data_IF_114704510514
#
_entry.id   IF_114704510514
#
_cell.length_a   1.000
_cell.length_b   1.000
_cell.length_c   1.000
_cell.angle_alpha   90.00
_cell.angle_beta   90.00
_cell.angle_gamma   90.00
#
_symmetry.space_group_name_H-M   'P 1'
#
loop_
_entity.id
_entity.type
_entity.pdbx_description
1 polymer ?
#
# COMPACT_ATOMS: atom_id res chain seq x y z
N UNK A 1 21.94 22.55 6.54
CA UNK A 1 21.17 23.25 6.56
C UNK A 1 19.99 23.41 5.47
N UNK A 2 18.57 22.68 5.45
CA UNK A 2 18.04 22.41 4.60
C UNK A 2 16.58 22.86 4.78
N UNK A 3 16.35 23.61 5.87
CA UNK A 3 15.44 24.03 6.32
C UNK A 3 14.68 25.18 5.42
N UNK A 4 13.22 24.86 5.16
CA UNK A 4 12.48 25.34 4.05
C UNK A 4 12.21 24.69 2.78
N UNK A 5 13.06 23.59 2.45
CA UNK A 5 12.60 23.02 1.22
C UNK A 5 11.01 22.55 1.08
N UNK A 6 10.58 22.48 0.07
CA UNK A 6 9.26 21.97 -0.30
C UNK A 6 9.15 21.03 -1.29
N UNK A 7 8.84 20.03 -0.30
CA UNK A 7 8.42 18.26 -0.47
C UNK A 7 7.01 18.28 -1.52
N UNK A 8 6.60 17.80 -2.53
CA UNK A 8 5.16 17.12 -2.68
C UNK A 8 5.65 15.86 -2.78
N UNK A 9 4.69 14.98 -2.22
CA UNK A 9 4.53 13.43 -2.20
C UNK A 9 3.38 13.43 -2.94
N UNK A 10 3.28 12.49 -3.82
CA UNK A 10 2.41 12.18 -4.71
C UNK A 10 2.25 10.41 -4.68
N UNK A 11 0.86 10.35 -3.88
CA UNK A 11 0.43 8.55 -3.21
C UNK A 11 -0.86 8.66 -3.87
N UNK A 12 -1.25 7.38 -3.86
CA UNK A 12 -2.89 6.97 -3.79
C UNK A 12 -4.13 7.24 -2.69
N UNK A 13 -3.15 6.87 -1.83
CA UNK A 13 -3.94 6.89 -0.28
C UNK A 13 -2.75 7.95 0.80
N UNK A 14 -3.62 8.50 1.41
CA UNK A 14 -3.15 9.34 2.58
C UNK A 14 -4.08 9.50 3.71
N UNK A 15 -4.01 10.06 4.70
CA UNK A 15 -4.71 10.25 5.65
C UNK A 15 -5.73 10.66 5.27
N UNK A 16 -7.35 10.06 5.91
CA UNK A 16 -7.15 8.93 7.26
C UNK A 16 -7.25 7.65 6.65
N UNK A 17 -7.03 6.97 5.43
CA UNK A 17 -6.06 5.71 5.13
C UNK A 17 -5.02 5.25 5.67
N UNK A 18 -4.72 4.74 6.59
CA UNK A 18 -3.01 4.38 7.32
C UNK A 18 -2.31 4.12 6.98
N UNK A 19 -1.30 4.13 6.33
CA UNK A 19 -0.07 4.07 5.45
C UNK A 19 0.95 4.81 5.72
N UNK A 20 2.42 4.10 5.79
CA UNK A 20 3.68 4.43 6.30
C UNK A 20 3.96 5.75 5.98
N UNK A 21 3.68 6.39 4.56
CA UNK A 21 3.65 7.69 4.20
C UNK A 21 2.82 8.67 4.60
N UNK A 22 2.23 8.63 5.80
CA UNK A 22 1.84 9.43 6.77
C UNK A 22 2.18 9.70 7.24
N UNK A 23 3.10 9.15 7.97
CA UNK A 23 4.33 9.31 8.82
C UNK A 23 5.67 9.83 8.76
N UNK A 24 5.94 9.42 7.39
CA UNK A 24 7.04 10.06 6.52
C UNK A 24 6.72 11.76 6.32
N UNK A 25 5.20 11.67 5.94
CA UNK A 25 4.86 13.26 5.56
C UNK A 25 5.13 13.92 6.73
N UNK A 26 4.46 13.43 8.41
CA UNK A 26 4.71 14.18 9.44
C UNK A 26 6.14 14.25 9.96
N UNK A 27 6.76 13.43 10.21
CA UNK A 27 8.54 13.25 10.25
C UNK A 27 9.18 14.67 9.64
N UNK A 28 9.13 14.56 8.38
CA UNK A 28 9.99 15.44 7.33
C UNK A 28 9.37 16.93 8.10
N UNK A 29 7.85 17.42 8.11
CA UNK A 29 7.40 18.03 8.89
C UNK A 29 7.86 18.98 9.65
N UNK A 30 8.03 17.70 10.36
CA UNK A 30 8.67 18.38 11.80
C UNK A 30 10.15 18.35 12.06
N UNK A 31 10.77 17.98 11.08
CA UNK A 31 12.43 18.48 10.53
C UNK A 31 12.53 19.83 9.92
N UNK A 32 11.27 20.40 9.58
CA UNK A 32 11.21 21.82 9.23
C UNK A 32 11.14 21.45 7.85
N UNK A 33 10.99 20.73 7.14
CA UNK A 33 10.30 20.76 5.45
C UNK A 33 8.85 21.40 5.48
N UNK A 34 8.91 22.23 4.04
CA UNK A 34 7.36 22.13 4.20
C UNK A 34 6.97 21.14 2.87
N UNK A 35 6.05 20.41 3.55
CA UNK A 35 5.25 18.66 3.18
C UNK A 35 3.84 19.18 2.65
N UNK A 36 3.78 18.85 1.34
CA UNK A 36 2.43 18.81 0.95
C UNK A 36 1.73 17.73 0.40
N UNK A 37 1.10 16.85 -0.33
CA UNK A 37 0.73 15.97 -0.46
C UNK A 37 -0.60 15.69 -1.34
N UNK A 38 -0.53 15.01 -3.23
CA UNK A 38 -1.16 15.12 -4.00
C UNK A 38 -1.75 13.79 -3.85
N UNK A 39 -2.72 13.58 -3.61
CA UNK A 39 -4.12 11.73 -3.39
C UNK A 39 -4.80 12.08 -3.82
N UNK A 40 -5.89 10.99 -3.94
CA UNK A 40 -7.28 10.64 -4.31
C UNK A 40 -7.98 11.11 -3.27
N UNK A 41 -9.40 11.28 -3.70
CA UNK A 41 -10.37 11.50 -2.22
C UNK A 41 -10.34 9.61 -1.45
N UNK A 42 -10.14 9.64 -0.29
CA UNK A 42 -10.13 8.57 0.64
C UNK A 42 -11.28 7.55 0.57
N UNK A 43 -10.29 6.37 0.30
CA UNK A 43 -11.76 5.40 -0.09
C UNK A 43 -11.28 4.03 0.14
N UNK A 44 -10.25 3.93 0.26
CA UNK A 44 -9.21 2.26 0.47
C UNK A 44 -9.62 2.13 2.37
N UNK A 45 -10.10 1.17 2.45
CA UNK A 45 -10.31 -0.04 2.03
C UNK A 45 -11.93 -0.33 1.34
N UNK A 46 -12.63 0.70 1.92
CA UNK A 46 -14.60 0.40 1.97
C UNK A 46 -14.84 0.36 0.57
N UNK A 47 -13.62 1.15 -1.00
CA UNK A 47 -14.24 1.51 -1.92
C UNK A 47 -15.67 2.39 -1.82
N UNK A 48 -15.48 3.11 -0.94
CA UNK A 48 -16.82 4.25 -0.92
C UNK A 48 -15.96 5.51 0.08
N UNK A 49 -16.13 6.79 -0.41
CA UNK A 49 -15.75 8.16 0.32
C UNK A 49 -15.74 7.97 1.68
N UNK A 50 -14.97 8.29 2.65
CA UNK A 50 -15.02 8.14 3.95
C UNK A 50 -15.65 8.91 4.58
N UNK A 51 -16.74 9.17 5.54
CA UNK A 51 -17.44 9.66 6.28
C UNK A 51 -16.81 11.48 6.65
N UNK A 52 -17.25 12.41 6.21
CA UNK A 52 -17.02 13.72 6.53
C UNK A 52 -16.08 14.08 5.18
N UNK A 53 -15.57 13.51 4.55
CA UNK A 53 -15.13 13.59 2.85
C UNK A 53 -15.94 13.77 2.25
N UNK A 54 -15.64 14.59 0.93
CA UNK A 54 -16.19 14.65 -0.46
C UNK A 54 -15.16 14.41 -1.25
N UNK A 55 -16.21 14.10 -2.17
CA UNK A 55 -15.21 13.71 -3.21
C UNK A 55 -15.81 14.34 -4.65
N UNK A 56 -14.73 15.28 -4.80
CA UNK A 56 -14.91 16.15 -5.63
C UNK A 56 -13.43 16.40 -6.69
N UNK A 57 -13.41 16.90 -7.94
CA UNK A 57 -12.58 17.36 -8.96
C UNK A 57 -11.66 17.75 -8.56
N UNK A 58 -11.53 18.34 -7.85
CA UNK A 58 -10.06 19.25 -6.55
C UNK A 58 -10.47 19.64 -5.13
N UNK A 59 -10.53 19.14 -4.26
CA UNK A 59 -10.23 19.63 -2.71
C UNK A 59 -9.00 19.49 -2.20
N UNK A 60 -8.89 20.72 -0.92
CA UNK A 60 -7.91 20.54 -0.03
C UNK A 60 -8.40 20.65 1.43
N UNK A 61 -7.43 20.06 2.07
CA UNK A 61 -7.81 19.45 2.88
C UNK A 61 -6.49 19.89 3.88
N UNK A 62 -6.30 19.66 5.34
CA UNK A 62 -4.91 19.76 5.73
C UNK A 62 -5.21 18.78 6.97
N UNK A 63 -4.00 17.91 7.05
CA UNK A 63 -3.71 16.75 8.55
C UNK A 63 -2.36 17.22 9.11
N UNK A 64 -2.49 17.85 10.60
CA UNK A 64 -1.52 17.99 11.34
C UNK A 64 -0.49 18.87 10.83
N UNK A 65 -0.97 19.85 9.62
CA UNK A 65 0.04 20.98 9.43
C UNK A 65 0.48 20.50 7.93
N UNK A 66 0.07 19.84 7.31
CA UNK A 66 0.41 19.15 6.07
C UNK A 66 -0.71 19.11 5.05
N UNK A 67 -1.05 20.01 3.76
CA UNK A 67 -2.19 20.22 2.90
C UNK A 67 -2.12 19.08 2.38
N UNK A 68 -2.93 19.06 2.29
CA UNK A 68 -3.62 17.68 0.81
C UNK A 68 -4.33 18.12 -0.08
N UNK A 69 -3.73 18.04 -1.31
CA UNK A 69 -4.56 18.18 -2.99
C UNK A 69 -4.99 16.88 -2.90
N UNK A 70 -6.15 16.85 -2.82
CA UNK A 70 -7.16 15.61 -3.45
C UNK A 70 -7.67 15.83 -4.56
N UNK A 71 -7.55 14.53 -5.44
CA UNK A 71 -8.46 14.69 -6.43
C UNK A 71 -9.64 13.71 -6.55
N UNK A 72 -10.35 13.60 -7.57
CA UNK A 72 -11.63 12.36 -7.38
C UNK A 72 -11.20 11.19 -7.34
N UNK A 73 -12.04 10.26 -7.15
CA UNK A 73 -11.67 8.89 -6.62
C UNK A 73 -12.88 7.96 -7.18
N UNK A 74 -12.50 7.04 -7.57
CA UNK A 74 -13.29 6.41 -8.33
C UNK A 74 -14.13 5.05 -7.54
N UNK A 75 -15.17 5.51 -7.23
CA UNK A 75 -15.79 4.34 -6.10
C UNK A 75 -16.25 3.26 -6.39
N UNK A 76 -16.96 2.52 -5.70
CA UNK A 76 -17.61 0.97 -5.74
C UNK A 76 -16.59 0.29 -6.60
N UNK A 77 -15.63 0.10 -6.71
CA UNK A 77 -14.90 -0.63 -7.31
C UNK A 77 -14.19 -2.23 -6.64
N UNK A 78 -14.55 -2.33 -5.63
CA UNK A 78 -14.66 -3.70 -4.85
C UNK A 78 -15.38 -4.81 -5.58
N UNK A 79 -15.76 -4.99 -6.10
CA UNK A 79 -16.92 -6.01 -7.09
C UNK A 79 -16.58 -5.81 -8.27
N UNK A 80 -16.09 -4.92 -8.68
CA UNK A 80 -15.97 -4.65 -10.69
C UNK A 80 -14.36 -4.19 -10.75
N UNK A 81 -14.08 -5.56 -11.66
CA UNK A 81 -12.95 -5.45 -12.02
C UNK A 81 -12.39 -4.08 -13.12
N UNK A 82 -13.79 -3.76 -14.01
CA UNK A 82 -13.84 -2.68 -14.73
C UNK A 82 -13.14 -1.27 -13.83
N UNK A 83 -13.90 -1.12 -12.48
CA UNK A 83 -14.04 0.19 -11.59
C UNK A 83 -12.88 0.14 -11.14
N UNK A 84 -12.02 -0.99 -11.11
CA UNK A 84 -10.47 -0.98 -10.36
C UNK A 84 -9.53 -0.52 -11.86
N UNK A 85 -9.99 -1.13 -12.96
CA UNK A 85 -8.95 -0.17 -13.72
C UNK A 85 -9.35 1.00 -14.04
N UNK A 86 -10.64 2.03 -13.90
CA UNK A 86 -10.83 2.97 -14.33
C UNK A 86 -10.41 3.79 -12.78
N UNK A 87 -10.11 3.45 -11.67
CA UNK A 87 -9.95 4.15 -10.64
C UNK A 87 -8.07 4.41 -11.18
N UNK A 88 -7.05 3.09 -11.27
CA UNK A 88 -5.77 3.33 -11.87
C UNK A 88 -5.64 4.74 -12.76
N UNK A 89 -6.46 4.89 -13.84
CA UNK A 89 -6.52 5.78 -14.69
C UNK A 89 -6.71 7.08 -14.36
N UNK A 90 -8.04 7.09 -13.35
CA UNK A 90 -7.83 8.59 -12.72
C UNK A 90 -7.52 8.98 -12.22
N UNK A 91 -6.42 8.72 -11.50
CA UNK A 91 -5.35 9.40 -10.76
C UNK A 91 -4.23 9.36 -11.44
N UNK A 92 -4.32 8.68 -12.40
CA UNK A 92 -3.08 8.71 -13.59
C UNK A 92 -3.21 10.34 -13.86
N UNK A 93 -4.43 10.45 -14.46
CA UNK A 93 -4.90 11.51 -15.61
C UNK A 93 -5.03 13.16 -14.41
N UNK A 94 -6.22 12.65 -13.58
CA UNK A 94 -6.69 14.07 -12.67
C UNK A 94 -5.73 14.32 -11.93
N UNK A 95 -4.21 13.78 -11.46
CA UNK A 95 -3.53 13.90 -10.47
C UNK A 95 -2.27 14.25 -11.39
N UNK A 96 -2.11 13.79 -12.71
CA UNK A 96 -1.31 15.20 -13.43
C UNK A 96 -1.83 16.41 -13.84
N UNK A 97 -3.16 16.21 -14.00
CA UNK A 97 -3.34 17.48 -14.19
C UNK A 97 -3.02 18.77 -13.20
N UNK A 98 -3.59 18.62 -12.14
CA UNK A 98 -3.81 18.98 -10.81
C UNK A 98 -1.23 19.10 -10.47
N UNK A 99 -0.99 18.54 -11.24
CA UNK A 99 0.73 18.31 -11.08
C UNK A 99 1.06 19.41 -11.56
N UNK A 100 0.71 19.55 -12.71
CA UNK A 100 1.18 20.70 -14.48
C UNK A 100 0.59 22.11 -13.32
N UNK A 101 -0.11 22.16 -13.04
CA UNK A 101 -0.48 23.73 -11.84
C UNK A 101 0.78 23.95 -10.65
N UNK A 102 0.92 22.91 -9.79
CA UNK A 102 1.22 22.83 -8.42
C UNK A 102 2.94 22.86 -8.49
N UNK A 103 3.00 21.57 -9.84
CA UNK A 103 4.39 21.18 -9.20
C UNK A 103 5.68 22.19 -9.71
N UNK A 104 5.67 23.09 -9.83
CA UNK A 104 6.59 23.81 -10.11
C UNK A 104 7.24 24.64 -8.72
N UNK A 105 6.16 24.97 -7.81
CA UNK A 105 6.57 25.58 -6.60
C UNK A 105 7.21 24.57 -5.33
N UNK A 106 7.43 23.08 -5.67
CA UNK A 106 8.77 22.26 -5.16
C UNK A 106 9.67 22.26 -5.38
N UNK A 107 10.48 21.62 -4.44
CA UNK A 107 11.78 21.38 -5.11
C UNK A 107 11.93 19.84 -5.13
N UNK A 108 11.03 19.38 -4.09
CA UNK A 108 11.36 17.56 -4.57
C UNK A 108 10.26 17.08 -4.25
N UNK A 109 10.05 16.12 -5.57
CA UNK A 109 8.63 14.92 -5.86
C UNK A 109 9.11 14.32 -4.60
N UNK A 110 8.48 13.46 -4.21
CA UNK A 110 8.38 11.99 -3.60
C UNK A 110 7.11 11.28 -3.84
N UNK A 111 7.23 10.45 -4.55
CA UNK A 111 6.72 9.43 -5.11
C UNK A 111 6.06 8.12 -4.50
N UNK A 112 5.26 7.99 -3.31
CA UNK A 112 4.96 6.21 -2.69
C UNK A 112 3.63 5.57 -3.35
N UNK A 113 4.85 4.51 -4.13
CA UNK A 113 4.07 3.65 -4.88
C UNK A 113 3.54 2.47 -4.01
N UNK A 114 2.36 2.03 -4.07
CA UNK A 114 2.40 1.59 -2.84
C UNK A 114 1.54 0.34 -3.51
N UNK A 115 0.81 0.61 -4.75
CA UNK A 115 0.28 -0.41 -5.69
C UNK A 115 0.27 -0.35 -7.03
N UNK A 116 -0.28 0.86 -7.74
CA UNK A 116 -0.35 0.94 -8.95
C UNK A 116 0.75 1.56 -9.74
N UNK A 117 1.70 1.62 -10.55
CA UNK A 117 2.62 2.21 -10.81
C UNK A 117 2.16 3.50 -11.73
N UNK A 118 1.35 3.58 -11.59
CA UNK A 118 -0.03 4.94 -12.95
C UNK A 118 0.39 5.66 -11.81
N UNK A 119 -0.44 5.58 -10.61
CA UNK A 119 -0.23 6.91 -9.43
C UNK A 119 1.39 7.72 -9.47
N UNK A 120 2.17 6.84 -9.97
CA UNK A 120 3.25 8.05 -10.25
C UNK A 120 3.21 8.14 -11.39
N UNK A 121 2.84 8.66 -12.67
CA UNK A 121 2.45 9.25 -13.72
C UNK A 121 2.52 11.09 -13.01
N UNK A 122 1.77 11.39 -12.36
CA UNK A 122 1.68 13.17 -11.97
C UNK A 122 3.45 13.42 -11.20
N UNK A 123 4.12 12.71 -10.60
CA UNK A 123 5.60 13.19 -10.56
C UNK A 123 6.62 13.27 -11.30
N UNK A 124 5.81 12.02 -12.49
CA UNK A 124 6.79 11.73 -13.57
C UNK A 124 6.50 13.03 -14.51
N UNK A 125 4.96 13.68 -14.74
CA UNK A 125 4.84 14.85 -15.26
C UNK A 125 5.74 16.29 -14.86
N UNK A 126 5.51 16.26 -13.91
CA UNK A 126 6.29 17.37 -12.90
C UNK A 126 8.45 17.41 -13.32
N UNK A 127 8.88 15.88 -12.97
CA UNK A 127 10.19 15.90 -13.69
C UNK A 127 10.01 16.78 -15.23
N UNK A 128 9.27 15.59 -15.75
CA UNK A 128 9.20 16.30 -17.56
C UNK A 128 9.32 18.10 -17.25
N UNK A 129 8.43 18.12 -16.90
CA UNK A 129 7.81 19.44 -16.95
C UNK A 129 9.22 20.66 -16.30
N UNK A 130 9.35 20.46 -15.27
CA UNK A 130 10.13 21.58 -14.18
C UNK A 130 11.42 20.78 -13.60
N UNK A 131 11.33 19.91 -14.28
CA UNK A 131 13.13 19.01 -14.10
C UNK A 131 13.22 18.94 -12.54
N UNK A 132 12.32 18.44 -11.66
CA UNK A 132 12.36 19.05 -9.99
C UNK A 132 13.22 17.38 -9.88
N UNK A 133 13.85 17.29 -8.99
CA UNK A 133 14.40 15.88 -8.32
C UNK A 133 13.26 14.70 -8.05
N UNK A 134 13.15 13.89 -8.65
CA UNK A 134 12.21 13.13 -7.94
C UNK A 134 12.38 11.49 -7.38
N UNK A 135 12.24 10.80 -6.74
CA UNK A 135 12.49 9.89 -5.88
C UNK A 135 11.13 8.89 -5.93
N UNK A 136 11.36 7.80 -5.96
CA UNK A 136 10.06 6.94 -5.86
C UNK A 136 10.58 5.59 -5.07
N UNK A 137 9.69 5.28 -3.65
CA UNK A 137 9.53 4.45 -3.08
C UNK A 137 8.80 3.46 -3.32
N UNK A 138 9.20 2.20 -3.73
CA UNK A 138 8.57 1.43 -4.27
C UNK A 138 8.34 -0.19 -3.28
N UNK A 139 6.89 0.11 -3.18
CA UNK A 139 5.89 -0.80 -2.83
C UNK A 139 5.70 -2.23 -3.35
N UNK A 140 5.37 -1.97 -4.67
CA UNK A 140 5.02 -3.39 -5.46
C UNK A 140 5.45 -3.06 -6.62
N UNK A 141 6.12 -4.45 -7.00
CA UNK A 141 7.03 -4.09 -8.24
C UNK A 141 5.98 -4.76 -9.51
N UNK A 142 6.06 -3.80 -10.80
CA UNK A 142 5.19 -3.69 -11.66
C UNK A 142 6.29 -4.15 -12.50
N UNK A 143 6.21 -5.59 -13.85
CA UNK A 143 5.27 -6.06 -14.17
C UNK A 143 4.58 -7.27 -13.36
N UNK A 144 5.28 -7.65 -12.15
CA UNK A 144 4.64 -8.63 -11.77
C UNK A 144 3.50 -8.59 -10.64
N UNK A 145 3.38 -7.76 -10.06
CA UNK A 145 1.83 -7.38 -9.06
C UNK A 145 0.69 -7.34 -10.27
N UNK A 146 0.82 -6.74 -11.57
CA UNK A 146 -0.12 -6.96 -12.11
C UNK A 146 -0.67 -8.44 -12.43
N UNK A 147 0.19 -9.29 -12.89
CA UNK A 147 0.03 -10.36 -13.22
C UNK A 147 -0.34 -11.33 -12.18
N UNK A 148 -0.07 -10.90 -10.23
CA UNK A 148 -0.95 -11.71 -9.61
C UNK A 148 -2.18 -11.15 -9.14
N UNK A 149 -2.54 -10.09 -9.27
CA UNK A 149 -4.16 -9.61 -9.73
C UNK A 149 -4.57 -10.34 -10.90
N UNK A 150 -4.15 -11.37 -11.39
CA UNK A 150 -5.01 -12.43 -12.62
C UNK A 150 -4.61 -11.78 -13.82
N UNK A 151 -4.26 -11.02 -14.04
CA UNK A 151 -3.80 -10.49 -15.77
C UNK A 151 -3.41 -11.49 -16.64
N UNK A 152 -3.63 -12.31 -17.36
CA UNK A 152 -3.18 -13.52 -18.22
C UNK A 152 -1.92 -12.46 -18.92
N UNK A 153 -0.59 -12.76 -19.04
CA UNK A 153 0.47 -12.66 -19.55
C UNK A 153 0.42 -12.77 -21.06
N UNK A 154 0.12 -12.31 -21.73
CA UNK A 154 -0.03 -12.53 -23.40
C UNK A 154 1.45 -11.09 -23.62
N UNK A 155 1.94 -11.76 -25.00
CA UNK A 155 3.18 -11.10 -25.46
C UNK A 155 2.86 -9.26 -25.59
N UNK A 156 1.47 -8.91 -26.13
CA UNK A 156 1.28 -7.29 -26.47
C UNK A 156 1.27 -6.70 -24.70
N UNK A 157 1.25 -7.57 -24.31
CA UNK A 157 0.92 -6.77 -22.72
C UNK A 157 1.83 -6.66 -21.59
N UNK A 158 2.65 -7.79 -21.71
CA UNK A 158 4.00 -8.04 -21.37
C UNK A 158 4.61 -6.45 -21.50
N UNK A 159 5.15 -6.41 -23.23
CA UNK A 159 5.62 -5.39 -24.25
C UNK A 159 4.96 -3.80 -23.77
N UNK A 160 3.49 -3.64 -23.67
CA UNK A 160 3.16 -2.36 -23.20
C UNK A 160 3.55 -2.46 -21.85
N UNK A 161 3.28 -3.17 -20.92
CA UNK A 161 3.61 -2.78 -19.31
C UNK A 161 5.11 -2.57 -19.34
N UNK A 162 6.39 -3.39 -19.74
CA UNK A 162 7.61 -3.39 -20.23
C UNK A 162 7.89 -1.91 -20.75
N UNK A 163 7.63 -1.18 -21.31
CA UNK A 163 7.43 -0.19 -21.94
C UNK A 163 6.97 1.07 -20.66
N UNK A 164 5.93 0.86 -20.42
CA UNK A 164 5.31 1.79 -19.58
C UNK A 164 6.54 1.75 -18.33
N UNK A 165 6.84 0.65 -17.28
CA UNK A 165 8.22 0.97 -16.36
C UNK A 165 8.76 0.90 -16.82
N UNK A 166 9.66 1.20 -17.83
CA UNK A 166 10.76 1.28 -18.48
C UNK A 166 10.57 3.00 -18.30
N UNK A 167 9.47 3.40 -18.97
CA UNK A 167 9.73 5.07 -18.93
C UNK A 167 9.23 5.61 -17.77
N UNK A 168 8.40 4.80 -16.69
CA UNK A 168 8.15 5.59 -15.15
C UNK A 168 9.46 5.79 -14.63
N UNK A 169 10.70 4.86 -14.77
CA UNK A 169 11.68 4.67 -13.67
C UNK A 169 12.96 5.46 -14.54
N UNK A 170 12.31 5.64 -16.02
CA UNK A 170 13.26 6.22 -16.77
C UNK A 170 13.40 8.10 -16.66
N UNK A 171 12.27 8.61 -15.86
CA UNK A 171 12.22 9.45 -15.62
C UNK A 171 12.08 9.89 -13.91
N UNK A 172 12.83 9.17 -13.10
CA UNK A 172 13.55 9.38 -11.47
C UNK A 172 14.45 9.95 -11.79
N UNK A 173 15.19 10.39 -10.32
CA UNK A 173 16.07 10.61 -10.03
C UNK A 173 17.38 9.78 -8.84
N UNK A 174 15.85 9.18 -8.36
CA UNK A 174 16.12 8.50 -7.33
C UNK A 174 15.50 7.31 -6.73
N UNK A 175 15.72 6.24 -6.56
CA UNK A 175 14.60 4.86 -6.40
C UNK A 175 15.04 4.21 -4.50
N UNK A 176 14.05 4.25 -4.41
CA UNK A 176 14.18 3.25 -2.73
C UNK A 176 13.15 2.41 -3.11
N UNK A 177 13.27 1.39 -2.13
CA UNK A 177 12.95 -0.53 -2.51
C UNK A 177 12.78 -0.78 -0.78
N UNK A 178 11.29 -1.22 -1.04
CA UNK A 178 11.31 -1.81 0.77
C UNK A 178 11.49 -2.98 1.08
N UNK A 179 11.93 -3.87 -0.15
CA UNK A 179 12.54 -5.42 -0.19
C UNK A 179 13.73 -5.05 -0.84
N UNK A 180 15.07 -5.86 -0.65
CA UNK A 180 15.84 -5.86 -1.17
C UNK A 180 15.81 -7.25 -2.49
N UNK A 181 14.90 -7.56 -2.47
CA UNK A 181 14.48 -8.57 -3.96
C UNK A 181 13.88 -7.38 -4.63
N UNK A 182 13.55 -6.05 -4.33
CA UNK A 182 13.20 -5.70 -5.63
C UNK A 182 14.22 -4.99 -6.48
N UNK A 183 15.38 -5.35 -6.16
CA UNK A 183 16.19 -4.77 -7.23
C UNK A 183 16.87 -5.62 -8.27
N UNK A 184 17.13 -7.03 -8.21
CA UNK A 184 17.17 -7.54 -9.33
C UNK A 184 15.82 -7.70 -10.34
N UNK A 185 14.59 -7.09 -9.44
CA UNK A 185 13.37 -7.18 -10.99
C UNK A 185 13.36 -5.62 -11.45
N UNK A 186 13.70 -4.81 -10.93
CA UNK A 186 13.57 -3.43 -11.62
C UNK A 186 15.29 -3.09 -12.20
N UNK A 187 15.91 -3.76 -11.62
CA UNK A 187 17.26 -3.54 -12.74
C UNK A 187 16.95 -3.14 -14.00
N UNK A 188 16.45 -4.22 -14.72
CA UNK A 188 15.95 -3.90 -15.94
C UNK A 188 14.84 -2.82 -16.91
N UNK A 189 14.79 -1.97 -16.05
CA UNK A 189 13.90 -0.61 -16.32
C UNK A 189 14.30 0.65 -15.45
N UNK A 190 15.56 0.52 -14.59
CA UNK A 190 16.00 1.76 -14.17
C UNK A 190 17.14 2.00 -15.18
N UNK A 191 17.30 3.32 -14.91
CA UNK A 191 18.87 3.84 -15.75
C UNK A 191 19.66 3.16 -15.26
N UNK A 192 20.71 3.04 -15.82
CA UNK A 192 22.01 2.81 -15.68
C UNK A 192 22.70 3.72 -14.75
N UNK A 193 23.64 3.04 -13.88
CA UNK A 193 24.37 3.98 -12.76
C UNK A 193 23.06 4.45 -11.83
N UNK A 194 21.80 4.60 -11.62
CA UNK A 194 20.73 4.97 -10.55
C UNK A 194 20.99 4.06 -9.77
N UNK A 195 21.10 4.03 -8.62
CA UNK A 195 21.45 3.15 -7.63
C UNK A 195 19.99 3.07 -6.53
N UNK A 196 20.18 1.99 -6.29
CA UNK A 196 19.35 1.51 -5.46
C UNK A 196 19.37 1.67 -4.16
N UNK A 197 17.82 2.85 -3.26
CA UNK A 197 18.07 2.75 -1.84
C UNK A 197 17.45 2.02 -1.18
N UNK A 198 17.84 1.08 -0.20
CA UNK A 198 17.03 0.12 0.72
C UNK A 198 16.43 1.11 2.07
N UNK A 199 15.11 1.03 1.40
CA UNK A 199 14.36 1.65 2.50
C UNK A 199 13.04 0.84 2.91
N UNK A 200 13.21 -0.23 3.85
CA UNK A 200 12.06 -1.07 4.55
C UNK A 200 11.14 -0.56 5.39
N UNK A 201 10.17 -0.92 4.95
CA UNK A 201 9.11 -0.66 6.15
C UNK A 201 9.27 -0.81 7.36
N UNK A 202 9.09 0.06 8.26
CA UNK A 202 9.16 -0.19 9.59
C UNK A 202 7.52 -0.31 10.48
N UNK A 203 8.03 -1.46 11.18
CA UNK A 203 7.26 -2.30 12.59
C UNK A 203 6.97 -0.61 13.30
N UNK A 204 5.82 -0.40 14.04
CA UNK A 204 5.33 0.38 15.00
C UNK A 204 6.08 -0.21 16.50
N UNK A 205 6.32 0.63 17.19
CA UNK A 205 6.59 0.52 18.38
C UNK A 205 5.72 -0.30 19.26
N UNK A 206 5.40 -1.23 19.47
CA UNK A 206 4.82 -2.40 20.59
C UNK A 206 4.50 -1.94 21.76
N UNK A 207 3.54 -1.49 22.47
CA UNK A 207 3.39 -1.51 23.74
C UNK A 207 3.80 -2.71 24.00
N UNK A 208 4.87 -3.33 24.83
CA UNK A 208 5.26 -4.64 25.36
C UNK A 208 4.94 -5.14 26.53
N UNK A 209 4.31 -3.95 27.33
CA UNK A 209 3.57 -4.15 28.48
C UNK A 209 2.34 -4.32 28.87
N UNK A 210 1.27 -4.21 27.68
CA UNK A 210 0.21 -4.91 27.35
C UNK A 210 -0.22 -6.64 27.81
N UNK A 211 -1.04 -6.72 28.39
CA UNK A 211 -1.38 -7.79 28.79
C UNK A 211 -1.88 -8.46 27.59
N UNK A 212 -1.44 -9.34 27.08
CA UNK A 212 -1.56 -10.18 26.00
C UNK A 212 -3.79 -10.68 26.01
N UNK A 213 -4.09 -11.24 25.40
CA UNK A 213 -5.51 -12.03 25.00
C UNK A 213 -5.38 -13.26 25.10
N UNK A 214 -6.09 -13.65 25.81
CA UNK A 214 -6.22 -15.06 25.58
C UNK A 214 -7.12 -15.66 24.58
N UNK A 215 -5.81 -16.54 24.02
CA UNK A 215 -6.45 -16.69 22.11
C UNK A 215 -7.10 -18.20 22.10
N UNK A 216 -6.93 -18.79 23.15
CA UNK A 216 -7.25 -19.99 23.94
C UNK A 216 -7.58 -20.19 25.30
N UNK A 217 -8.61 -21.19 25.89
CA UNK A 217 -8.23 -21.80 27.06
C UNK A 217 -7.32 -22.72 27.92
N UNK A 218 -6.48 -23.08 26.68
CA UNK A 218 -5.86 -24.27 27.03
C UNK A 218 -4.25 -23.75 25.90
N UNK A 219 -3.45 -23.97 26.86
CA UNK A 219 -2.10 -24.14 26.15
C UNK A 219 -1.86 -24.66 24.52
N UNK A 220 -2.04 -24.07 23.87
CA UNK A 220 -1.93 -24.17 22.52
C UNK A 220 -0.69 -23.35 21.44
N UNK A 221 -0.34 -23.99 20.74
CA UNK A 221 0.52 -23.60 19.68
C UNK A 221 -0.02 -21.87 18.30
N UNK A 222 0.14 -20.78 18.79
CA UNK A 222 -0.79 -20.24 17.93
C UNK A 222 0.05 -19.57 16.67
N UNK A 223 -0.80 -19.84 15.03
CA UNK A 223 -0.16 -18.96 14.00
C UNK A 223 -1.50 -18.17 14.53
N UNK A 224 -0.42 -17.25 13.72
CA UNK A 224 -1.43 -15.73 13.50
C UNK A 224 -1.13 -15.05 12.13
N UNK A 225 -2.18 -15.09 11.44
CA UNK A 225 -1.71 -13.92 10.40
C UNK A 225 -2.69 -12.81 10.87
N UNK A 226 -2.16 -11.57 10.46
CA UNK A 226 -2.63 -10.38 10.61
C UNK A 226 -2.86 -9.23 9.58
N UNK A 227 -3.61 -8.62 8.63
CA UNK A 227 -3.40 -8.25 7.36
C UNK A 227 -4.84 -8.29 7.26
N UNK A 228 -4.73 -7.85 5.46
CA UNK A 228 -5.76 -7.72 4.50
C UNK A 228 -6.17 -9.18 4.46
N UNK A 229 -7.31 -9.67 3.98
CA UNK A 229 -8.09 -10.85 3.92
C UNK A 229 -8.26 -11.19 2.42
N UNK A 230 -7.53 -11.25 1.53
CA UNK A 230 -7.43 -10.83 0.08
C UNK A 230 -6.89 -11.77 -0.67
N UNK A 231 -7.07 -12.10 -1.78
CA UNK A 231 -6.50 -13.38 -2.71
C UNK A 231 -5.03 -13.60 -2.79
N UNK A 232 -4.02 -12.08 -2.81
CA UNK A 232 -3.11 -12.01 -3.19
C UNK A 232 -2.03 -12.63 -2.00
N UNK A 233 -2.70 -12.39 -0.80
CA UNK A 233 -2.80 -13.25 0.23
C UNK A 233 -2.41 -14.99 0.76
N UNK A 234 -3.16 -15.55 -0.41
CA UNK A 234 -2.63 -16.93 -0.61
C UNK A 234 -3.50 -17.96 0.50
N UNK A 235 -4.06 -17.10 1.96
CA UNK A 235 -4.58 -17.70 3.31
C UNK A 235 -5.04 -18.81 2.74
N UNK A 236 -5.69 -19.30 1.39
CA UNK A 236 -6.21 -21.07 1.09
C UNK A 236 -5.04 -21.61 1.39
N UNK A 237 -3.67 -21.65 1.19
CA UNK A 237 -2.54 -22.64 1.37
C UNK A 237 -2.37 -22.48 2.81
N UNK A 238 -2.68 -21.47 3.68
CA UNK A 238 -2.26 -21.50 5.04
C UNK A 238 -3.47 -21.92 6.01
N UNK A 239 -4.41 -22.30 5.36
CA UNK A 239 -5.60 -22.88 5.77
C UNK A 239 -5.65 -24.60 5.59
N UNK A 240 -5.60 -25.06 3.98
CA UNK A 240 -5.47 -26.24 3.88
C UNK A 240 -3.82 -26.79 4.46
N UNK A 241 -3.07 -26.29 4.33
CA UNK A 241 -1.68 -26.77 5.28
C UNK A 241 -2.31 -26.90 6.68
N UNK A 242 -2.85 -26.19 7.60
CA UNK A 242 -3.16 -26.06 8.25
C UNK A 242 -4.08 -27.76 8.89
N UNK A 243 -4.98 -27.60 8.16
CA UNK A 243 -6.21 -29.08 8.25
C UNK A 243 -5.53 -29.83 7.78
N UNK A 244 -3.82 -30.48 6.98
CA UNK A 244 -3.54 -31.36 6.96
C UNK A 244 -2.34 -32.03 8.14
N UNK A 245 -2.05 -30.88 8.97
CA UNK A 245 -1.27 -31.38 10.12
C UNK A 245 -1.96 -32.73 10.63
N UNK A 246 -1.38 -33.77 10.88
CA UNK A 246 -1.67 -34.77 11.87
C UNK A 246 -2.69 -34.44 13.17
N UNK A 247 -3.59 -34.62 13.73
CA UNK A 247 -4.25 -34.64 14.80
C UNK A 247 -4.34 -34.44 15.78
N UNK A 248 -2.58 -35.20 16.28
CA UNK A 248 -2.33 -34.92 17.61
C UNK A 248 -1.57 -33.13 17.37
N UNK A 249 -1.43 -32.48 16.26
CA UNK A 249 -0.30 -31.12 16.16
C UNK A 249 -1.72 -30.60 15.93
N UNK A 250 -2.65 -30.34 15.36
CA UNK A 250 -3.56 -29.72 15.06
C UNK A 250 -4.32 -29.85 15.96
N UNK A 251 -4.62 -30.15 17.25
CA UNK A 251 -5.41 -30.33 18.14
C UNK A 251 -4.44 -29.96 19.58
N UNK A 252 -3.68 -29.07 19.38
CA UNK A 252 -2.40 -28.94 20.30
C UNK A 252 -2.04 -27.61 19.38
N UNK A 253 -2.79 -26.74 18.47
CA UNK A 253 -2.41 -25.91 17.79
C UNK A 253 -3.55 -25.20 17.50
N UNK A 254 -3.46 -23.91 17.19
CA UNK A 254 -4.88 -22.88 16.61
C UNK A 254 -4.41 -21.73 14.88
N UNK A 255 -5.14 -21.53 14.55
CA UNK A 255 -4.64 -21.08 13.48
C UNK A 255 -5.82 -19.47 13.93
N UNK A 256 -5.24 -18.34 14.16
CA UNK A 256 -5.69 -17.08 14.13
C UNK A 256 -5.83 -16.11 12.98
N UNK A 257 -7.15 -15.30 12.28
CA UNK A 257 -6.99 -14.89 11.29
C UNK A 257 -7.45 -13.61 11.42
N UNK A 258 -6.25 -12.67 11.52
CA UNK A 258 -6.90 -11.46 12.34
C UNK A 258 -6.71 -10.18 10.77
N UNK A 259 -8.01 -9.70 10.31
CA UNK A 259 -8.41 -8.71 9.47
C UNK A 259 -9.53 -8.83 8.73
N UNK A 260 -9.79 -7.95 7.52
CA UNK A 260 -11.27 -8.24 6.59
C UNK A 260 -10.67 -8.28 5.33
N UNK A 261 -11.65 -8.77 4.27
CA UNK A 261 -11.27 -8.54 2.78
C UNK A 261 -12.04 -9.41 1.75
N UNK A 262 -11.67 -9.76 0.96
CA UNK A 262 -12.77 -9.94 -0.08
C UNK A 262 -12.40 -11.48 -0.57
N UNK A 263 -11.55 -12.26 -0.15
CA UNK A 263 -11.43 -13.39 0.28
C UNK A 263 -12.29 -13.99 1.64
N UNK A 264 -12.99 -13.30 2.65
CA UNK A 264 -13.07 -13.80 3.71
C UNK A 264 -14.07 -14.46 3.52
N UNK A 265 -15.51 -14.21 2.93
CA UNK A 265 -16.35 -15.37 2.87
C UNK A 265 -15.82 -16.90 2.71
N UNK A 266 -14.60 -17.02 1.52
CA UNK A 266 -14.31 -17.87 1.15
C UNK A 266 -13.62 -18.60 1.41
N UNK A 267 -12.84 -18.18 2.47
CA UNK A 267 -12.00 -19.02 3.35
C UNK A 267 -12.72 -19.55 4.58
N UNK A 268 -13.53 -18.83 4.99
CA UNK A 268 -14.50 -19.18 6.50
C UNK A 268 -15.43 -20.06 5.61
N UNK A 269 -15.68 -20.83 4.42
CA UNK A 269 -16.67 -21.40 3.59
C UNK A 269 -15.29 -22.97 3.82
N UNK A 270 -13.94 -22.70 3.37
CA UNK A 270 -12.65 -23.49 3.08
C UNK A 270 -11.88 -24.05 4.27
N UNK A 271 -12.25 -23.39 5.82
CA UNK A 271 -12.25 -23.47 7.42
C UNK A 271 -12.88 -24.93 7.50
N UNK A 272 -14.21 -24.75 6.99
CA UNK A 272 -14.92 -26.43 6.81
C UNK A 272 -15.56 -26.23 8.53
N UNK A 273 -15.84 -25.35 9.21
CA UNK A 273 -16.30 -25.00 10.81
C UNK A 273 -15.25 -25.66 11.73
N UNK A 274 -13.49 -25.89 10.92
CA UNK A 274 -12.33 -26.26 12.26
C UNK A 274 -12.29 -25.39 13.11
N UNK A 275 -12.67 -26.54 14.47
CA UNK A 275 -12.75 -25.57 15.94
C UNK A 275 -11.72 -25.06 15.84
N UNK A 276 -10.58 -25.08 15.28
CA UNK A 276 -8.93 -24.79 15.73
C UNK A 276 -8.27 -23.62 14.61
N UNK A 277 -9.24 -23.29 13.84
CA UNK A 277 -9.24 -21.74 13.21
C UNK A 277 -10.05 -20.91 13.33
N UNK A 278 -9.56 -19.85 13.86
CA UNK A 278 -10.61 -18.54 14.01
C UNK A 278 -9.96 -17.41 13.78
N UNK A 279 -11.27 -16.86 13.26
CA UNK A 279 -11.62 -15.58 12.66
C UNK A 279 -11.90 -14.43 13.27
N UNK A 280 -11.03 -13.40 13.95
CA UNK A 280 -11.24 -12.60 14.45
C UNK A 280 -11.66 -11.16 14.12
N UNK A 281 -12.05 -11.40 12.51
CA UNK A 281 -12.60 -10.26 11.60
C UNK A 281 -11.13 -8.89 12.10
N UNK A 282 -11.32 -7.53 11.41
CA UNK A 282 -10.85 -6.84 11.62
C UNK A 282 -10.73 -6.41 13.03
N UNK A 283 -9.45 -5.87 13.76
CA UNK A 283 -9.26 -4.98 15.00
C UNK A 283 -8.03 -3.44 15.09
N UNK A 284 -8.28 -2.96 16.28
CA UNK A 284 -7.89 -1.87 15.80
C UNK A 284 -6.23 -1.93 16.07
N UNK A 285 -5.51 -1.02 15.40
CA UNK A 285 -4.10 -1.09 15.29
C UNK A 285 -3.65 -1.03 16.73
N UNK A 286 -4.00 -0.37 17.62
CA UNK A 286 -3.67 -0.16 19.17
C UNK A 286 -3.66 -1.62 19.61
N UNK A 287 -5.07 -2.58 19.38
CA UNK A 287 -4.87 -3.89 20.23
C UNK A 287 -3.63 -4.70 19.48
N UNK A 288 -3.45 -4.46 18.29
CA UNK A 288 -2.53 -5.45 17.57
C UNK A 288 -1.51 -6.00 18.82
N UNK A 289 -0.79 -5.10 19.49
CA UNK A 289 0.36 -5.81 20.11
C UNK A 289 -0.41 -6.80 20.79
N UNK A 290 -1.43 -7.01 21.50
CA UNK A 290 -2.12 -7.88 22.36
C UNK A 290 -2.10 -9.03 21.95
N UNK A 291 -2.03 -9.23 20.46
CA UNK A 291 -2.79 -10.28 19.89
C UNK A 291 -1.19 -10.71 19.48
N UNK A 292 -0.54 -10.27 18.78
CA UNK A 292 1.57 -11.07 18.63
C UNK A 292 1.97 -11.17 20.16
N UNK A 293 1.87 -10.47 21.26
CA UNK A 293 2.17 -10.98 22.23
C UNK A 293 1.40 -12.33 22.80
N UNK A 294 0.43 -12.79 22.35
CA UNK A 294 -0.21 -13.82 22.67
C UNK A 294 -0.27 -14.64 21.70
N UNK A 295 0.87 -14.81 20.40
CA UNK A 295 0.92 -15.89 19.80
C UNK A 295 2.36 -16.47 19.84
#
# INVERSE_FOLDING_TARGET
MTKNKKILIVTECFYPEEFKINDVALSWKDKGYHVDVLTLAPTYPLGKVFPGYKNGFFRKDEYQGVNIFRVHAVTGYRDSTVKKTFKYINFMIFGSIVAIFIGRRYDYVFGFNLGSLTDMLPAVVIRKLYKKPTMFWVQDVWPDSVYAYGFKKTKMLSTLLDAFVKFMHHNITAVAISSKGFESKLEPYIKKGLKFNYAPNWADDLDMDMVPIALSKNQKIHFTFAGNVGKVQNLENIINAFCLLPDGYQKKSQLNIIGDGSNLIFLKKLSNNNPNIIFHGKQKREDMAKFYKAS
#
